data_IF_973862363359
#
_entry.id   IF_973862363359
#
_cell.length_a   1.000
_cell.length_b   1.000
_cell.length_c   1.000
_cell.angle_alpha   90.00
_cell.angle_beta   90.00
_cell.angle_gamma   90.00
#
_symmetry.space_group_name_H-M   'P 1'
#
loop_
_entity.id
_entity.type
_entity.pdbx_description
1 polymer ?
#
# COMPACT_ATOMS: atom_id res chain seq x y z
N UNK A 1 9.97 9.00 0.26
CA UNK A 1 10.25 8.21 1.59
C UNK A 1 8.50 8.26 2.04
N UNK A 2 7.37 7.50 1.14
CA UNK A 2 6.79 7.37 1.19
C UNK A 2 6.47 6.14 1.98
N UNK A 3 6.47 4.98 1.22
CA UNK A 3 6.13 3.51 1.98
C UNK A 3 6.70 3.83 3.04
N UNK A 4 8.01 4.27 3.60
CA UNK A 4 8.87 4.19 4.42
C UNK A 4 7.83 4.99 5.73
N UNK A 5 7.22 6.30 5.68
CA UNK A 5 6.34 6.70 6.72
C UNK A 5 4.76 5.84 6.55
N UNK A 6 4.27 5.49 5.75
CA UNK A 6 2.99 4.87 6.05
C UNK A 6 3.51 3.10 6.81
N UNK A 7 4.75 2.83 6.55
CA UNK A 7 5.30 1.32 7.35
C UNK A 7 5.28 2.22 8.92
N UNK A 8 5.99 2.96 9.18
CA UNK A 8 5.93 4.03 10.71
C UNK A 8 4.35 4.70 10.95
N UNK A 9 4.07 4.91 10.40
CA UNK A 9 2.99 5.24 10.69
C UNK A 9 1.69 3.73 10.96
N UNK A 10 2.16 2.53 10.07
CA UNK A 10 1.19 1.44 10.72
C UNK A 10 1.71 1.33 11.82
N UNK A 11 2.98 0.75 12.39
CA UNK A 11 3.22 0.94 13.80
C UNK A 11 2.58 1.50 14.69
N UNK A 12 2.62 2.52 14.33
CA UNK A 12 2.07 3.71 15.36
C UNK A 12 0.81 3.62 15.67
N UNK A 13 0.12 3.31 14.68
CA UNK A 13 -1.39 3.32 14.73
C UNK A 13 -1.27 1.77 15.32
N UNK A 14 -1.00 0.31 14.90
CA UNK A 14 -1.03 -0.92 15.68
C UNK A 14 -0.42 -0.68 17.40
N UNK A 15 0.41 -0.33 17.51
CA UNK A 15 0.84 0.31 18.92
C UNK A 15 -0.22 1.11 19.74
N UNK A 16 -0.51 2.94 19.34
CA UNK A 16 -1.25 3.29 19.74
C UNK A 16 -3.12 2.73 20.13
N UNK A 17 -3.46 1.99 19.52
CA UNK A 17 -4.69 1.19 19.71
C UNK A 17 -4.53 0.03 20.21
N UNK A 18 -3.47 -0.56 20.43
CA UNK A 18 -3.00 -1.67 21.12
C UNK A 18 -3.74 -2.83 19.93
N UNK A 19 -3.33 -3.16 18.95
CA UNK A 19 -4.00 -4.17 17.94
C UNK A 19 -3.28 -4.86 17.91
N UNK A 20 -3.98 -6.49 17.52
CA UNK A 20 -3.22 -7.61 17.83
C UNK A 20 -2.98 -8.07 16.47
N UNK A 21 -1.53 -7.44 15.67
CA UNK A 21 -1.52 -7.68 14.26
C UNK A 21 -0.13 -8.52 14.29
N UNK A 22 0.01 -8.94 13.05
CA UNK A 22 1.14 -9.82 12.39
C UNK A 22 2.54 -8.72 11.83
N UNK A 23 3.24 -7.94 12.71
CA UNK A 23 4.25 -7.13 12.56
C UNK A 23 4.95 -7.27 11.15
N UNK A 24 5.47 -8.29 10.86
CA UNK A 24 6.26 -9.05 9.82
C UNK A 24 5.29 -8.75 8.38
N UNK A 25 4.11 -9.05 8.46
CA UNK A 25 3.14 -8.88 7.39
C UNK A 25 2.80 -7.31 7.21
N UNK A 26 2.64 -6.74 7.99
CA UNK A 26 2.19 -5.38 8.23
C UNK A 26 3.60 -4.14 8.20
N UNK A 27 4.72 -4.65 8.34
CA UNK A 27 5.65 -3.44 7.93
C UNK A 27 5.98 -3.98 6.43
N UNK A 28 6.15 -5.19 6.06
CA UNK A 28 6.18 -6.32 4.96
C UNK A 28 5.43 -5.21 4.03
N UNK A 29 4.42 -5.45 3.59
CA UNK A 29 3.05 -4.87 3.09
C UNK A 29 2.96 -3.87 2.98
N UNK A 30 3.25 -2.77 4.02
CA UNK A 30 3.66 -1.26 3.74
C UNK A 30 4.72 -1.01 3.14
N UNK A 31 5.99 -1.28 3.54
CA UNK A 31 7.09 -0.83 2.36
C UNK A 31 6.79 -1.64 0.90
N UNK A 32 6.08 -2.48 0.53
CA UNK A 32 5.89 -3.01 -0.48
C UNK A 32 4.36 -2.83 -1.32
N UNK A 33 3.73 -2.23 -0.68
CA UNK A 33 2.01 -1.40 -1.20
C UNK A 33 1.87 -0.80 -2.66
N UNK A 34 2.71 0.32 -2.64
CA UNK A 34 3.52 1.04 -3.90
C UNK A 34 4.94 0.30 -5.16
N UNK A 35 4.94 -1.01 -4.72
CA UNK A 35 6.32 -1.40 -5.09
C UNK A 35 6.23 -2.05 -7.00
N UNK A 36 5.82 -0.75 -7.71
CA UNK A 36 5.24 -0.40 -8.67
C UNK A 36 6.81 0.37 -9.62
N UNK A 37 7.56 -0.50 -10.28
CA UNK A 37 8.94 -0.47 -11.06
C UNK A 37 8.59 0.71 -12.00
N UNK A 38 7.47 1.18 -12.49
CA UNK A 38 7.55 1.63 -13.95
C UNK A 38 6.53 2.96 -13.33
N UNK A 39 7.36 4.22 -14.00
CA UNK A 39 7.34 5.49 -14.04
C UNK A 39 5.71 5.79 -15.12
N UNK A 40 4.56 6.14 -14.53
CA UNK A 40 3.29 6.24 -15.18
C UNK A 40 3.36 7.54 -15.84
N UNK A 41 4.12 8.60 -15.62
CA UNK A 41 4.39 9.38 -16.84
C UNK A 41 4.85 9.29 -18.27
N UNK A 42 5.40 8.03 -18.58
CA UNK A 42 5.73 7.74 -19.93
C UNK A 42 4.45 7.65 -20.79
N UNK A 43 4.60 8.79 -21.49
CA UNK A 43 3.59 9.20 -22.24
C UNK A 43 3.39 8.75 -23.63
N UNK A 44 4.36 7.50 -23.93
CA UNK A 44 4.34 6.89 -24.99
C UNK A 44 3.66 5.70 -25.47
N UNK A 45 3.02 5.66 -24.54
CA UNK A 45 2.12 4.44 -24.35
C UNK A 45 0.78 4.89 -24.27
N UNK A 46 -0.61 4.59 -25.28
CA UNK A 46 -1.31 5.16 -25.80
C UNK A 46 -2.49 4.77 -24.72
N UNK A 47 -2.82 3.73 -23.54
CA UNK A 47 -3.31 2.92 -22.69
C UNK A 47 -3.76 3.95 -21.66
N UNK A 48 -4.67 4.71 -21.45
CA UNK A 48 -5.38 5.42 -20.19
C UNK A 48 -5.89 4.40 -19.62
N UNK A 49 -5.36 3.56 -18.99
CA UNK A 49 -5.36 2.17 -17.97
C UNK A 49 -5.90 3.21 -16.48
N UNK A 50 -7.13 3.39 -15.73
CA UNK A 50 -7.07 4.22 -14.82
C UNK A 50 -5.94 3.57 -13.36
N UNK A 51 -4.96 4.30 -13.62
CA UNK A 51 -4.02 4.19 -12.24
C UNK A 51 -4.30 3.74 -11.31
N UNK A 52 -5.12 3.85 -11.16
CA UNK A 52 -5.81 3.63 -9.26
C UNK A 52 -5.99 2.13 -9.29
N UNK A 53 -6.78 1.62 -10.58
CA UNK A 53 -7.48 0.60 -10.82
C UNK A 53 -6.64 -0.96 -10.79
N UNK A 54 -5.15 -0.69 -11.72
CA UNK A 54 -3.95 -1.29 -12.19
C UNK A 54 -3.17 -1.34 -11.18
N UNK A 55 -2.63 -0.22 -10.38
CA UNK A 55 -1.60 -0.26 -9.47
C UNK A 55 -1.32 -0.95 -8.75
N UNK A 56 -2.21 -1.64 -7.61
CA UNK A 56 -2.38 -2.45 -6.47
C UNK A 56 -2.09 -3.78 -7.02
N UNK A 57 -1.93 -4.32 -8.27
CA UNK A 57 -2.02 -6.23 -8.86
C UNK A 57 -0.81 -5.48 -9.70
N UNK A 58 -0.40 -4.50 -10.21
CA UNK A 58 1.06 -4.25 -10.38
C UNK A 58 2.16 -4.27 -9.34
N UNK A 59 1.76 -3.51 -8.47
CA UNK A 59 2.74 -3.33 -6.72
C UNK A 59 2.65 -4.81 -6.51
N UNK A 60 1.85 -5.95 -6.75
CA UNK A 60 1.59 -7.49 -5.82
C UNK A 60 2.73 -8.18 -7.15
N UNK A 61 2.25 -8.49 -8.08
CA UNK A 61 3.17 -9.13 -9.17
C UNK A 61 4.29 -8.48 -9.34
N UNK A 62 5.06 -7.37 -9.10
CA UNK A 62 6.37 -6.86 -8.70
C UNK A 62 6.91 -7.65 -7.30
N UNK A 63 6.33 -7.56 -6.17
CA UNK A 63 6.38 -8.25 -4.92
C UNK A 63 6.81 -9.83 -5.09
N UNK A 64 5.56 -10.41 -5.43
CA UNK A 64 5.46 -11.77 -5.63
C UNK A 64 6.86 -12.29 -6.59
N UNK A 65 6.95 -11.51 -7.43
CA UNK A 65 8.54 -11.92 -8.31
C UNK A 65 9.85 -12.15 -7.78
N UNK A 66 9.89 -10.78 -6.87
CA UNK A 66 11.47 -10.13 -6.18
C UNK A 66 11.35 -10.54 -4.94
N UNK A 67 10.20 -10.91 -3.73
CA UNK A 67 10.11 -11.52 -2.51
C UNK A 67 9.47 -12.83 -2.05
N UNK A 68 9.51 -13.38 -1.80
CA UNK A 68 8.66 -14.45 -0.76
C UNK A 68 7.56 -13.64 0.18
N UNK A 69 6.46 -13.85 -0.15
CA UNK A 69 5.65 -13.02 0.18
C UNK A 69 4.04 -13.63 1.09
N UNK A 70 3.82 -13.93 2.63
CA UNK A 70 2.73 -14.40 2.58
C UNK A 70 1.66 -13.75 2.32
N UNK A 71 0.25 -14.81 2.65
CA UNK A 71 -1.16 -14.16 1.76
C UNK A 71 -1.65 -12.78 2.61
N UNK A 72 -1.07 -12.46 3.76
CA UNK A 72 -1.50 -11.63 4.10
C UNK A 72 -0.62 -10.32 4.00
N UNK A 73 0.57 -10.47 3.97
CA UNK A 73 1.41 -9.54 2.68
C UNK A 73 0.70 -8.78 1.59
N UNK A 74 0.57 -10.11 0.58
CA UNK A 74 -0.91 -9.91 -0.29
C UNK A 74 -1.84 -9.66 -0.51
N UNK A 75 -2.70 -10.01 0.73
CA UNK A 75 -4.05 -9.09 0.71
C UNK A 75 -3.48 -7.05 1.24
N UNK A 76 -2.71 -6.84 1.54
CA UNK A 76 -2.03 -5.29 2.46
C UNK A 76 -1.70 -4.85 0.77
N UNK A 77 -1.21 -5.49 -0.12
CA UNK A 77 -0.57 -4.88 -1.33
C UNK A 77 -2.01 -5.03 -2.31
N UNK A 78 -2.33 -5.78 -2.29
CA UNK A 78 -3.89 -6.09 -3.26
C UNK A 78 -5.16 -5.14 -2.81
N UNK A 79 -5.24 -4.57 -1.70
CA UNK A 79 -5.88 -4.15 -1.36
C UNK A 79 -6.07 -2.61 -0.74
N UNK A 80 -4.96 -2.09 -0.61
CA UNK A 80 -4.43 -1.08 -0.18
C UNK A 80 -5.16 -0.02 -0.79
N UNK A 81 -5.60 0.31 -1.79
CA UNK A 81 -6.56 1.00 -2.22
C UNK A 81 -7.82 1.30 -2.27
N UNK A 82 -8.25 0.97 -1.38
CA UNK A 82 -10.13 1.11 -0.80
C UNK A 82 -9.97 1.88 -0.20
N UNK A 83 -11.07 2.69 -0.87
CA UNK A 83 -12.49 2.46 -1.73
C UNK A 83 -12.26 2.96 -2.87
N UNK A 84 -11.27 3.31 -3.44
CA UNK A 84 -10.91 3.22 -4.97
C UNK A 84 -11.01 2.16 -5.57
N UNK A 85 -10.14 0.94 -4.91
CA UNK A 85 -10.77 -0.17 -5.58
C UNK A 85 -11.70 -0.77 -4.32
N UNK A 86 -12.93 -1.13 -5.20
CA UNK A 86 -14.08 -1.82 -4.40
C UNK A 86 -13.94 -3.06 -3.17
N UNK A 87 -12.87 -3.24 -3.90
CA UNK A 87 -12.67 -4.57 -2.85
C UNK A 87 -11.90 -4.36 -1.43
N UNK A 88 -12.72 -4.59 -0.29
CA UNK A 88 -11.88 -4.30 1.28
C UNK A 88 -10.44 -4.79 1.46
N UNK A 89 -9.73 -4.61 2.39
CA UNK A 89 -8.94 -5.28 2.89
C UNK A 89 -9.41 -6.22 3.53
N UNK A 90 -8.53 -7.84 4.27
CA UNK A 90 -9.64 -8.77 4.56
C UNK A 90 -8.89 -8.97 6.15
N UNK A 91 -7.85 -8.11 6.64
CA UNK A 91 -7.07 -8.75 7.14
C UNK A 91 -6.55 -6.95 8.21
N UNK A 92 -6.47 -7.09 9.53
CA UNK A 92 -6.33 -6.09 10.43
C UNK A 92 -5.70 -5.09 9.84
N UNK A 93 -4.63 -5.48 9.39
CA UNK A 93 -3.23 -4.53 8.89
C UNK A 93 -3.05 -4.17 7.66
N UNK A 94 -3.91 -4.95 6.94
CA UNK A 94 -4.72 -4.27 5.37
C UNK A 94 -5.57 -3.37 5.74
N UNK A 95 -6.29 -2.92 7.08
CA UNK A 95 -6.71 -1.75 7.27
C UNK A 95 -5.82 -0.76 7.60
N UNK A 96 -4.85 -0.82 8.71
CA UNK A 96 -4.51 -0.33 8.92
C UNK A 96 -3.38 0.54 8.31
N UNK A 97 -2.60 -0.41 6.86
CA UNK A 97 -2.00 0.18 6.11
C UNK A 97 -2.77 0.82 5.03
N UNK A 98 -3.65 0.65 5.05
CA UNK A 98 -5.10 1.50 4.11
C UNK A 98 -5.13 2.89 4.48
N UNK A 99 -5.25 2.83 6.20
CA UNK A 99 -5.28 4.11 6.65
C UNK A 99 -4.33 4.74 6.72
N UNK A 100 -3.28 4.06 6.97
CA UNK A 100 -1.43 5.01 6.97
C UNK A 100 -1.35 5.47 5.85
N UNK A 101 -1.65 5.00 4.56
CA UNK A 101 -1.79 5.50 3.54
C UNK A 101 -1.99 6.59 3.37
N UNK A 102 -3.27 6.86 3.18
CA UNK A 102 -4.03 7.74 3.05
C UNK A 102 -3.62 9.62 3.97
N UNK A 103 -2.98 8.82 5.17
CA UNK A 103 -2.73 9.70 6.10
C UNK A 103 -1.43 10.31 5.59
N UNK A 104 -0.80 9.42 5.52
CA UNK A 104 0.47 9.96 5.00
C UNK A 104 0.49 10.89 3.46
N UNK A 105 -0.28 10.39 2.33
CA UNK A 105 -0.49 10.83 1.16
C UNK A 105 -1.28 12.26 1.38
N UNK A 106 -2.23 12.75 2.36
CA UNK A 106 -2.61 13.44 2.37
C UNK A 106 -1.44 14.65 3.18
N UNK A 107 -0.66 14.23 4.31
CA UNK A 107 -0.14 15.14 4.69
C UNK A 107 1.29 15.55 4.05
N UNK A 108 1.36 14.71 2.83
CA UNK A 108 2.60 15.13 1.86
C UNK A 108 2.15 16.02 0.91
N UNK A 109 0.59 15.83 0.46
CA UNK A 109 0.22 16.56 -0.51
C UNK A 109 0.18 18.24 0.60
N UNK A 110 -0.29 18.55 1.82
CA UNK A 110 -0.79 19.26 2.04
C UNK A 110 0.66 20.41 2.36
N UNK A 111 1.73 19.55 2.93
CA UNK A 111 3.25 20.13 3.12
C UNK A 111 3.84 20.87 2.03
N UNK A 112 3.41 20.21 0.54
CA UNK A 112 3.82 20.52 -1.20
C UNK A 112 2.97 21.98 -1.15
N UNK A 113 2.15 22.45 -0.67
CA UNK A 113 1.31 23.37 -0.78
C UNK A 113 1.50 24.67 0.31
#
# INVERSE_FOLDING_TARGET
MHSVSVAYMSCYIAEKYNLSVDYYSLITGALLHDYFLYDWHDKEDGHKRPHGFYHPSAALANAERDFEINSRTKNIIKRHMFPLTPIPPVCLEGWVVCIADKICSTKETIKRH
#
